data_IF_850276520319
#
_entry.id   IF_850276520319
#
_cell.length_a   1.000
_cell.length_b   1.000
_cell.length_c   1.000
_cell.angle_alpha   90.00
_cell.angle_beta   90.00
_cell.angle_gamma   90.00
#
_symmetry.space_group_name_H-M   'P 1'
#
loop_
_entity.id
_entity.type
_entity.pdbx_description
1 polymer ?
#
# COMPACT_ATOMS: atom_id res chain seq x y z
N UNK A 1 -14.73 2.19 2.45
CA UNK A 1 -13.40 3.03 2.75
C UNK A 1 -13.14 3.99 1.17
N UNK A 2 -13.76 4.37 0.26
CA UNK A 2 -14.43 5.27 -0.41
C UNK A 2 -13.39 5.57 -1.39
N UNK A 3 -12.85 4.45 -2.47
CA UNK A 3 -11.86 4.73 -3.18
C UNK A 3 -11.88 5.24 -4.39
N UNK A 4 -11.07 6.25 -4.48
CA UNK A 4 -10.52 7.43 -5.58
C UNK A 4 -9.97 6.69 -6.53
N UNK A 5 -10.69 6.63 -7.98
CA UNK A 5 -9.71 6.05 -9.04
C UNK A 5 -8.60 7.12 -9.49
N UNK A 6 -7.55 6.34 -10.36
CA UNK A 6 -6.15 6.53 -10.86
C UNK A 6 -5.35 6.89 -10.06
N UNK A 7 -3.93 6.28 -11.00
CA UNK A 7 -3.02 6.38 -10.26
C UNK A 7 -2.23 6.90 -12.10
N UNK A 8 -1.42 8.36 -11.38
CA UNK A 8 -0.41 8.91 -12.36
C UNK A 8 1.02 8.82 -11.80
N UNK A 9 1.71 7.86 -12.66
CA UNK A 9 2.96 7.53 -12.54
C UNK A 9 4.43 8.39 -13.10
N UNK A 10 4.78 9.59 -12.79
CA UNK A 10 5.22 10.51 -13.41
C UNK A 10 6.74 10.01 -12.86
N UNK A 11 7.33 10.60 -14.12
CA UNK A 11 9.36 10.41 -14.40
C UNK A 11 9.75 11.35 -14.20
N UNK A 12 11.23 11.55 -13.77
CA UNK A 12 11.97 13.08 -13.45
C UNK A 12 12.97 12.91 -14.61
N UNK A 13 13.06 12.23 -15.83
CA UNK A 13 14.20 12.52 -16.66
C UNK A 13 12.78 12.00 -17.93
N UNK A 14 13.54 12.41 -18.87
CA UNK A 14 12.80 12.75 -20.24
C UNK A 14 13.20 11.61 -21.14
N UNK A 15 12.16 10.33 -21.64
CA UNK A 15 12.31 9.15 -21.88
C UNK A 15 10.94 8.99 -22.65
N UNK A 16 10.36 9.86 -23.40
CA UNK A 16 8.81 9.67 -24.14
C UNK A 16 8.67 8.29 -24.75
N UNK A 17 10.13 8.13 -25.43
CA UNK A 17 9.97 6.78 -26.46
C UNK A 17 9.82 5.79 -25.91
N UNK A 18 10.79 5.58 -24.70
CA UNK A 18 11.10 4.22 -23.79
C UNK A 18 9.48 3.92 -23.18
N UNK A 19 8.88 5.49 -22.13
CA UNK A 19 7.62 5.20 -22.13
C UNK A 19 6.49 4.75 -22.21
N UNK A 20 6.70 4.95 -23.92
CA UNK A 20 5.61 4.82 -24.89
C UNK A 20 5.29 3.37 -25.02
N UNK A 21 7.11 2.54 -25.29
CA UNK A 21 7.32 1.62 -25.79
C UNK A 21 6.83 0.38 -24.97
N UNK A 22 6.87 1.22 -23.63
CA UNK A 22 6.25 0.28 -22.35
C UNK A 22 4.55 0.17 -21.91
N UNK A 23 4.25 1.22 -22.74
CA UNK A 23 2.33 1.27 -22.55
C UNK A 23 2.11 0.78 -23.65
N UNK A 24 3.00 0.34 -24.78
CA UNK A 24 2.23 -0.67 -26.06
C UNK A 24 2.60 -1.95 -25.71
N UNK A 25 3.65 -2.44 -25.04
CA UNK A 25 3.73 -3.75 -24.35
C UNK A 25 3.16 -4.27 -23.50
N UNK A 26 2.82 -3.36 -22.29
CA UNK A 26 1.69 -3.74 -21.58
C UNK A 26 0.27 -4.21 -22.53
N UNK A 27 0.04 -3.25 -22.90
CA UNK A 27 -1.49 -3.70 -23.84
C UNK A 27 -1.11 -4.82 -24.68
N UNK A 28 -0.23 -5.07 -25.34
CA UNK A 28 0.16 -6.32 -26.28
C UNK A 28 0.33 -7.57 -25.55
N UNK A 29 0.83 -7.73 -23.99
CA UNK A 29 0.96 -9.05 -24.18
C UNK A 29 0.05 -8.65 -22.36
N UNK A 30 -0.72 -7.89 -22.23
CA UNK A 30 -1.76 -8.39 -20.98
C UNK A 30 -2.83 -7.77 -20.62
N UNK A 31 -2.63 -7.42 -22.22
CA UNK A 31 -4.37 -6.67 -22.44
C UNK A 31 -5.00 -5.67 -21.76
N UNK A 32 -3.90 -5.26 -21.08
CA UNK A 32 -3.98 -3.92 -19.93
C UNK A 32 -3.92 -2.34 -20.70
N UNK A 33 -4.97 -1.45 -20.43
CA UNK A 33 -5.05 0.04 -20.80
C UNK A 33 -3.94 0.91 -19.67
N UNK A 34 -3.39 1.46 -20.58
CA UNK A 34 -2.70 2.48 -19.88
C UNK A 34 -2.79 4.04 -21.05
N UNK A 35 -2.14 4.76 -20.26
CA UNK A 35 -2.56 5.49 -21.23
C UNK A 35 -1.21 6.72 -21.11
N UNK A 36 -0.41 6.85 -21.82
CA UNK A 36 0.95 8.12 -22.43
C UNK A 36 0.12 9.35 -21.86
N UNK A 37 1.11 9.99 -20.98
CA UNK A 37 0.71 11.53 -20.57
C UNK A 37 2.35 12.27 -20.98
N UNK A 38 2.45 13.38 -22.18
CA UNK A 38 3.34 14.15 -22.47
C UNK A 38 3.38 15.47 -21.44
N UNK A 39 4.76 15.85 -21.53
CA UNK A 39 5.16 17.03 -20.15
C UNK A 39 4.08 17.73 -20.19
N UNK A 40 3.16 18.45 -21.38
CA UNK A 40 2.23 19.24 -21.18
C UNK A 40 1.14 18.71 -20.39
N UNK A 41 0.78 17.61 -20.85
CA UNK A 41 -0.49 16.70 -19.87
C UNK A 41 -0.42 17.15 -18.46
N UNK A 42 0.64 16.30 -18.34
CA UNK A 42 1.37 16.13 -16.72
C UNK A 42 1.40 17.72 -15.93
N UNK A 43 1.70 18.74 -16.63
CA UNK A 43 1.94 19.75 -15.91
C UNK A 43 0.42 20.46 -15.70
N UNK A 44 -0.53 20.27 -16.76
CA UNK A 44 -2.07 20.55 -16.75
C UNK A 44 -2.80 19.67 -15.49
N UNK A 45 -2.55 18.96 -14.82
CA UNK A 45 -2.71 18.14 -13.89
C UNK A 45 -1.69 18.65 -12.05
N UNK A 46 -0.72 18.66 -12.49
CA UNK A 46 0.51 18.76 -11.77
C UNK A 46 1.17 20.23 -11.61
N UNK A 47 1.21 21.01 -10.71
CA UNK A 47 1.95 22.43 -10.75
C UNK A 47 3.41 22.18 -10.52
N UNK A 48 4.76 21.34 -11.42
CA UNK A 48 5.18 21.14 -11.12
C UNK A 48 6.20 20.92 -12.55
N UNK A 49 7.63 21.82 -12.24
CA UNK A 49 8.78 21.43 -13.64
C UNK A 49 9.15 20.30 -13.52
N UNK A 50 9.49 19.22 -12.65
CA UNK A 50 10.51 18.68 -12.12
C UNK A 50 9.71 17.41 -13.36
N UNK A 51 8.74 17.30 -13.38
CA UNK A 51 8.33 16.13 -14.63
C UNK A 51 8.04 16.29 -15.66
N UNK A 52 8.18 15.65 -16.68
CA UNK A 52 8.80 14.91 -18.00
C UNK A 52 7.70 14.64 -18.51
N UNK A 53 7.10 13.73 -18.45
CA UNK A 53 6.22 12.51 -19.11
C UNK A 53 5.51 11.48 -17.49
N UNK A 54 4.41 11.13 -17.78
CA UNK A 54 3.76 10.07 -17.30
C UNK A 54 3.16 8.68 -17.69
N UNK A 55 2.57 7.73 -16.80
CA UNK A 55 1.50 6.86 -17.37
C UNK A 55 0.09 7.22 -16.21
N UNK A 56 -0.31 7.04 -16.73
CA UNK A 56 -1.83 7.26 -16.39
C UNK A 56 -2.39 6.08 -16.46
N UNK A 57 -2.87 5.32 -15.12
CA UNK A 57 -3.66 3.96 -14.96
C UNK A 57 -4.81 4.51 -14.60
N UNK A 58 -6.27 4.73 -14.89
CA UNK A 58 -7.60 5.22 -14.76
C UNK A 58 -8.52 3.95 -14.04
N UNK A 59 -7.81 2.41 -14.19
CA UNK A 59 -8.47 1.38 -13.66
C UNK A 59 -7.86 1.21 -12.31
N UNK A 60 -6.69 1.90 -11.51
CA UNK A 60 -6.10 1.67 -10.57
C UNK A 60 -7.08 2.61 -9.38
N UNK A 61 -7.09 2.45 -8.05
CA UNK A 61 -7.88 3.17 -7.51
C UNK A 61 -7.00 3.28 -5.45
N UNK A 62 -7.35 4.08 -5.19
CA UNK A 62 -6.42 4.05 -3.76
C UNK A 62 -7.60 4.44 -2.77
N UNK A 63 -6.87 3.93 -1.55
CA UNK A 63 -8.36 4.09 -0.51
C UNK A 63 -7.65 4.41 0.77
N UNK A 64 -8.21 5.32 1.70
CA UNK A 64 -8.00 5.59 3.09
C UNK A 64 -7.53 4.35 3.72
N UNK A 65 -6.34 3.87 4.21
CA UNK A 65 -5.87 2.08 4.57
C UNK A 65 -6.69 2.51 6.21
N UNK A 66 -6.35 3.36 7.02
CA UNK A 66 -7.29 2.96 8.26
C UNK A 66 -8.71 3.09 8.56
N UNK A 67 -9.63 3.51 7.34
CA UNK A 67 -10.99 2.88 7.33
C UNK A 67 -11.28 1.92 6.57
N UNK A 68 -10.53 1.70 5.93
CA UNK A 68 -10.45 0.46 5.33
C UNK A 68 -10.17 -1.28 6.17
N UNK A 69 -9.62 -1.07 7.14
CA UNK A 69 -9.13 -1.74 8.54
C UNK A 69 -10.06 -1.66 9.01
N UNK A 70 -10.57 -0.15 9.40
CA UNK A 70 -11.67 -0.46 10.72
C UNK A 70 -13.04 -1.03 10.15
N UNK A 71 -12.94 -0.97 8.92
CA UNK A 71 -14.36 -1.50 8.35
C UNK A 71 -14.47 -2.75 8.32
N UNK A 72 -13.01 -3.58 7.85
CA UNK A 72 -13.00 -5.06 8.01
C UNK A 72 -12.79 -5.31 9.67
N UNK A 73 -12.59 -4.56 10.79
CA UNK A 73 -13.02 -4.69 11.90
C UNK A 73 -14.07 -5.25 12.43
N UNK A 74 -15.03 -4.17 11.54
CA UNK A 74 -16.77 -3.88 12.31
C UNK A 74 -16.93 -5.11 11.65
N UNK A 75 -16.33 -6.19 10.27
CA UNK A 75 -16.94 -6.71 9.52
C UNK A 75 -16.91 -8.33 10.33
N UNK A 76 -15.42 -8.24 10.95
CA UNK A 76 -14.95 -9.74 12.05
C UNK A 76 -16.05 -9.66 12.50
N UNK A 77 -16.23 -8.40 13.76
CA UNK A 77 -17.27 -8.51 14.71
C UNK A 77 -18.68 -8.68 14.33
N UNK A 78 -19.44 -8.15 13.62
CA UNK A 78 -20.29 -8.65 12.75
C UNK A 78 -20.58 -10.35 12.80
N UNK A 79 -19.70 -10.62 11.91
CA UNK A 79 -19.58 -12.60 12.06
C UNK A 79 -19.06 -13.31 13.10
N UNK A 80 -19.36 -12.48 14.29
CA UNK A 80 -18.92 -12.71 15.35
C UNK A 80 -17.56 -13.46 15.94
N UNK A 81 -16.65 -12.85 15.19
CA UNK A 81 -15.03 -12.29 15.28
C UNK A 81 -14.91 -12.07 16.77
N UNK A 82 -13.62 -12.22 17.22
CA UNK A 82 -13.49 -11.43 18.28
C UNK A 82 -11.82 -10.55 17.89
N UNK A 83 -11.91 -9.19 18.09
CA UNK A 83 -10.61 -8.74 18.11
C UNK A 83 -10.22 -8.16 19.37
N UNK A 84 -8.71 -8.21 19.87
CA UNK A 84 -8.35 -8.39 20.97
C UNK A 84 -7.23 -7.35 20.74
N UNK A 85 -7.56 -5.96 21.24
CA UNK A 85 -6.45 -5.17 20.78
C UNK A 85 -5.49 -4.96 22.17
N UNK A 86 -4.18 -4.20 22.20
CA UNK A 86 -3.32 -4.56 23.27
C UNK A 86 -2.93 -5.18 23.85
N UNK A 87 -2.99 -6.81 23.05
CA UNK A 87 -3.25 -8.11 23.57
C UNK A 87 -1.48 -8.80 22.82
N UNK A 88 -0.57 -8.01 22.82
CA UNK A 88 0.83 -8.70 22.03
C UNK A 88 1.33 -10.01 22.94
N UNK A 89 1.49 -11.02 21.41
CA UNK A 89 1.93 -11.91 21.71
C UNK A 89 3.05 -12.33 22.37
N UNK A 90 3.47 -13.00 23.20
CA UNK A 90 4.31 -13.36 24.30
C UNK A 90 5.00 -14.48 23.91
N UNK A 91 4.15 -15.85 23.63
CA UNK A 91 4.75 -16.70 23.35
C UNK A 91 3.66 -17.56 22.29
N UNK A 92 4.26 -18.56 21.56
CA UNK A 92 3.41 -19.58 20.80
C UNK A 92 3.94 -20.77 21.12
N UNK A 93 2.55 -21.83 20.96
CA UNK A 93 2.92 -23.45 20.85
C UNK A 93 2.43 -24.21 20.07
N UNK A 94 2.78 -24.22 18.98
CA UNK A 94 2.26 -24.73 17.68
C UNK A 94 2.88 -26.24 17.66
N UNK A 95 2.86 -27.11 18.30
CA UNK A 95 2.89 -28.35 18.75
C UNK A 95 1.45 -29.03 18.83
N UNK A 96 1.63 -30.71 18.29
CA UNK A 96 0.26 -31.06 18.26
C UNK A 96 -1.23 -30.53 17.76
N UNK A 97 -2.50 -31.22 17.92
CA UNK A 97 -3.26 -30.69 17.35
C UNK A 97 -4.40 -29.09 17.59
N UNK A 98 -3.80 -28.69 18.75
CA UNK A 98 -4.54 -27.73 19.55
C UNK A 98 -3.23 -26.61 19.23
N UNK A 99 -3.05 -25.51 18.55
CA UNK A 99 -1.98 -24.61 19.07
C UNK A 99 -2.32 -23.92 19.94
N UNK A 100 -1.70 -23.02 20.81
CA UNK A 100 -1.47 -21.71 21.46
C UNK A 100 -1.15 -20.70 21.59
N UNK A 101 -1.81 -18.89 21.83
CA UNK A 101 -1.14 -18.15 21.67
C UNK A 101 -1.15 -17.50 23.02
N UNK A 102 0.21 -17.27 23.89
CA UNK A 102 -0.45 -16.50 25.24
C UNK A 102 0.13 -15.41 25.15
N UNK A 103 -0.73 -14.12 25.97
CA UNK A 103 -0.84 -12.96 25.88
C UNK A 103 -0.65 -12.64 27.33
N UNK A 104 -0.18 -11.28 27.86
CA UNK A 104 -0.15 -10.93 29.64
C UNK A 104 -1.80 -11.34 29.93
N UNK A 105 -2.95 -11.22 28.98
CA UNK A 105 -3.78 -11.32 29.48
C UNK A 105 -4.60 -12.79 29.65
N UNK A 106 -3.99 -13.47 28.97
CA UNK A 106 -4.71 -14.99 28.74
C UNK A 106 -3.55 -15.51 27.59
N UNK A 107 -4.54 -16.69 27.22
CA UNK A 107 -4.21 -17.91 26.14
C UNK A 107 -5.54 -17.89 25.62
N UNK A 108 -5.07 -18.13 24.22
CA UNK A 108 -6.02 -18.34 23.01
C UNK A 108 -5.53 -19.54 22.30
N UNK A 109 -6.76 -20.41 22.53
CA UNK A 109 -6.59 -21.85 22.24
C UNK A 109 -7.07 -22.38 20.60
N UNK A 110 -6.31 -22.73 19.66
CA UNK A 110 -7.36 -22.89 18.32
C UNK A 110 -6.78 -24.13 17.39
N UNK A 111 -7.31 -25.06 16.34
CA UNK A 111 -6.97 -25.91 15.36
C UNK A 111 -5.52 -25.46 14.65
N UNK A 112 -6.20 -23.92 14.13
CA UNK A 112 -4.82 -23.27 13.13
C UNK A 112 -4.60 -21.86 13.41
N UNK A 113 -3.06 -21.55 13.56
CA UNK A 113 -2.61 -20.49 13.78
C UNK A 113 -1.85 -19.56 12.69
N UNK A 114 -2.92 -18.38 12.50
CA UNK A 114 -1.93 -17.57 11.36
C UNK A 114 -1.45 -16.63 11.94
N UNK A 115 0.07 -16.41 11.09
CA UNK A 115 0.53 -14.88 11.57
C UNK A 115 1.15 -14.01 10.43
N UNK A 116 0.61 -13.15 10.77
CA UNK A 116 0.41 -11.90 9.56
C UNK A 116 1.31 -10.73 10.42
N UNK A 117 1.89 -10.90 11.43
CA UNK A 117 2.36 -10.01 12.04
C UNK A 117 3.59 -8.64 11.27
N UNK A 118 4.13 -9.85 9.73
CA UNK A 118 4.55 -9.03 9.14
C UNK A 118 6.02 -8.54 9.67
N UNK A 119 7.04 -7.50 9.55
CA UNK A 119 8.42 -7.00 10.47
C UNK A 119 8.27 -7.15 11.72
N UNK A 120 6.98 -6.78 12.07
CA UNK A 120 6.69 -7.08 14.03
C UNK A 120 6.45 -8.44 14.73
N UNK A 121 6.79 -9.21 14.07
CA UNK A 121 6.46 -10.29 14.51
C UNK A 121 7.84 -11.20 15.64
N UNK A 122 8.87 -9.55 15.97
CA UNK A 122 9.84 -10.31 16.93
C UNK A 122 10.57 -11.30 16.87
N UNK A 123 10.64 -11.84 18.25
CA UNK A 123 10.95 -13.07 18.75
C UNK A 123 10.31 -14.15 18.79
N UNK A 124 8.98 -13.78 18.50
CA UNK A 124 8.09 -15.29 19.06
C UNK A 124 8.31 -16.52 17.91
N UNK A 125 8.63 -16.10 16.28
CA UNK A 125 9.17 -17.43 15.41
C UNK A 125 10.85 -16.79 14.73
N UNK A 126 11.66 -17.74 15.97
CA UNK A 126 13.40 -17.75 14.81
C UNK A 126 13.25 -17.62 13.58
N UNK A 127 12.41 -18.69 13.27
CA UNK A 127 11.77 -19.38 11.84
C UNK A 127 11.88 -17.95 10.79
N UNK A 128 10.97 -17.34 11.31
CA UNK A 128 10.28 -16.27 10.21
C UNK A 128 10.93 -14.95 10.68
N UNK A 129 11.64 -14.75 11.56
CA UNK A 129 12.92 -13.87 11.65
C UNK A 129 14.12 -13.75 10.84
N UNK A 130 14.39 -14.97 10.77
CA UNK A 130 15.46 -15.29 9.55
C UNK A 130 15.02 -15.47 8.19
N UNK A 131 13.69 -15.36 7.79
CA UNK A 131 12.85 -15.41 6.65
C UNK A 131 12.89 -14.28 5.94
N UNK A 132 13.09 -13.21 6.63
CA UNK A 132 13.25 -11.84 5.95
C UNK A 132 13.97 -10.65 6.51
N UNK A 133 14.32 -9.91 5.39
CA UNK A 133 14.92 -8.88 5.74
C UNK A 133 13.83 -7.41 6.08
N UNK A 134 13.44 -7.05 7.17
CA UNK A 134 12.59 -6.04 7.48
C UNK A 134 12.89 -4.69 6.81
N UNK A 135 12.93 -3.76 5.75
CA UNK A 135 13.34 -2.72 5.32
C UNK A 135 11.81 -1.52 6.13
N UNK A 136 12.77 -0.75 6.38
CA UNK A 136 11.25 0.78 6.94
C UNK A 136 11.22 1.44 5.86
N UNK A 137 10.21 1.75 5.54
CA UNK A 137 9.35 3.00 5.09
C UNK A 137 8.60 4.15 5.60
N UNK A 138 8.90 5.06 5.12
CA UNK A 138 8.68 6.28 5.94
C UNK A 138 7.19 6.64 5.16
N UNK A 139 6.14 7.57 6.11
CA UNK A 139 5.08 8.00 5.39
C UNK A 139 4.50 9.75 6.29
N UNK A 140 4.92 10.14 5.60
CA UNK A 140 4.79 11.85 6.20
C UNK A 140 3.20 12.12 5.75
N UNK A 141 2.64 12.42 6.60
CA UNK A 141 1.35 13.50 6.44
C UNK A 141 1.25 14.77 7.16
N UNK A 142 1.08 15.46 6.32
CA UNK A 142 0.22 16.85 6.31
C UNK A 142 -0.42 17.27 7.33
N UNK A 143 -0.37 18.56 7.83
CA UNK A 143 -1.66 19.01 8.15
C UNK A 143 -2.74 19.13 7.00
N UNK A 144 -4.31 19.48 7.24
CA UNK A 144 -5.08 19.83 6.60
C UNK A 144 -5.44 20.68 5.34
N UNK A 145 -4.71 20.88 4.42
CA UNK A 145 -4.53 22.02 3.27
C UNK A 145 -5.07 22.10 2.21
N UNK A 146 -6.38 21.81 1.94
CA UNK A 146 -7.41 21.61 0.54
C UNK A 146 -6.88 22.67 -0.21
N UNK A 147 -7.09 23.24 -0.13
CA UNK A 147 -6.54 25.06 -0.54
C UNK A 147 -5.12 24.77 -1.90
N UNK A 148 -4.38 24.48 -1.08
CA UNK A 148 -3.02 24.41 -1.45
C UNK A 148 -2.61 23.16 -2.15
N UNK A 149 -3.41 21.91 -1.78
CA UNK A 149 -3.72 20.71 -2.78
C UNK A 149 -4.36 20.84 -4.24
N UNK A 150 -5.52 21.50 -4.18
CA UNK A 150 -6.02 21.72 -4.79
C UNK A 150 -5.32 22.85 -6.18
N UNK A 151 -4.76 23.59 -5.70
CA UNK A 151 -3.88 24.31 -6.81
C UNK A 151 -2.71 23.44 -7.08
N UNK A 152 -2.13 22.71 -6.42
CA UNK A 152 -0.78 22.10 -6.95
C UNK A 152 -1.04 20.67 -7.58
N UNK A 153 -2.38 19.87 -7.40
CA UNK A 153 -2.53 18.68 -7.95
C UNK A 153 -3.92 18.51 -7.93
N UNK A 154 -3.89 19.06 -9.32
CA UNK A 154 -6.00 19.33 -10.00
C UNK A 154 -6.07 18.02 -10.48
N UNK A 155 -6.16 16.94 -9.89
CA UNK A 155 -6.58 15.51 -9.98
C UNK A 155 -6.94 14.71 -8.58
N UNK A 156 -7.67 14.31 -8.87
CA UNK A 156 -8.27 12.98 -7.45
C UNK A 156 -7.57 11.54 -7.58
N UNK A 157 -6.32 11.31 -8.40
CA UNK A 157 -5.33 10.37 -8.67
C UNK A 157 -4.53 10.08 -7.95
N UNK A 158 -3.76 9.19 -7.53
CA UNK A 158 -3.02 9.25 -6.74
C UNK A 158 -1.55 9.41 -7.93
N UNK A 159 -0.73 9.59 -7.23
CA UNK A 159 0.99 10.52 -7.98
C UNK A 159 1.93 9.35 -7.25
N UNK A 160 2.27 8.75 -8.39
CA UNK A 160 3.46 7.76 -7.97
C UNK A 160 5.02 8.58 -8.50
N UNK A 161 5.93 8.56 -7.94
CA UNK A 161 6.80 9.22 -8.47
C UNK A 161 8.04 7.68 -8.85
N UNK A 162 9.08 7.99 -10.01
CA UNK A 162 10.06 7.35 -10.66
C UNK A 162 11.19 7.25 -9.82
N UNK A 163 11.00 8.29 -8.80
CA UNK A 163 12.32 8.06 -8.03
C UNK A 163 12.00 7.01 -6.83
N UNK A 164 13.42 5.84 -7.55
CA UNK A 164 13.41 4.99 -6.19
C UNK A 164 14.19 5.45 -5.10
N UNK A 165 14.16 4.69 -3.72
CA UNK A 165 14.46 4.91 -2.51
C UNK A 165 16.18 4.57 -2.54
N UNK A 166 16.37 5.37 -2.68
CA UNK A 166 18.13 5.33 -2.52
C UNK A 166 18.92 5.65 -3.71
N UNK A 167 18.64 6.40 -4.43
CA UNK A 167 18.85 7.26 -5.89
C UNK A 167 19.43 8.79 -5.15
#
# INVERSE_FOLDING_TARGET
ADPKHGLISVQRYEDAAALQAEVAETKRDFNYDLEYMSRDEVRSVLKSDRYYQAVRDSKAFHIHPLNYARGLAAEIERLGGKIYENSAAEAMDVSGAQKAVRTSWGSVHAKNLVITTGGYTGGLSKKLQRSYLPIATYVMVSEVAPDLISEAIKTPAAIGDSRRAGD
#
